data_IF_647771030456
#
_entry.id   IF_647771030456
#
_cell.length_a   1.000
_cell.length_b   1.000
_cell.length_c   1.000
_cell.angle_alpha   90.00
_cell.angle_beta   90.00
_cell.angle_gamma   90.00
#
_symmetry.space_group_name_H-M   'P 1'
#
loop_
_entity.id
_entity.type
_entity.pdbx_description
1 polymer ?
#
# COMPACT_ATOMS: atom_id res chain seq x y z
N UNK A 1 26.02 -27.82 -22.40
CA UNK A 1 26.59 -27.21 -21.15
C UNK A 1 27.02 -25.65 -21.89
N UNK A 2 25.62 -25.60 -22.15
CA UNK A 2 25.93 -23.88 -23.00
C UNK A 2 24.83 -23.30 -22.60
N UNK A 3 23.85 -23.25 -21.97
CA UNK A 3 22.19 -22.84 -21.60
C UNK A 3 22.43 -21.77 -20.30
N UNK A 4 23.06 -21.72 -19.53
CA UNK A 4 23.33 -21.40 -17.88
C UNK A 4 23.24 -19.78 -17.83
N UNK A 5 24.60 -19.43 -19.06
CA UNK A 5 24.62 -17.46 -18.98
C UNK A 5 23.62 -16.86 -19.69
N UNK A 6 22.53 -17.15 -20.05
CA UNK A 6 21.84 -15.95 -20.77
C UNK A 6 20.37 -15.86 -20.05
N UNK A 7 19.99 -16.93 -19.05
CA UNK A 7 19.04 -16.73 -17.51
C UNK A 7 19.48 -15.51 -16.95
N UNK A 8 20.75 -15.76 -16.33
CA UNK A 8 21.31 -15.06 -15.04
C UNK A 8 21.70 -13.56 -15.84
N UNK A 9 22.12 -13.33 -16.86
CA UNK A 9 22.13 -12.12 -17.13
C UNK A 9 20.42 -11.00 -17.57
N UNK A 10 19.65 -11.33 -17.61
CA UNK A 10 17.93 -11.04 -16.95
C UNK A 10 17.65 -11.17 -16.40
N UNK A 11 17.93 -11.52 -15.30
CA UNK A 11 18.02 -11.57 -13.60
C UNK A 11 18.46 -10.09 -13.04
N UNK A 12 20.24 -9.94 -13.54
CA UNK A 12 20.59 -8.65 -12.93
C UNK A 12 20.37 -7.33 -14.06
N UNK A 13 19.69 -7.12 -14.82
CA UNK A 13 19.26 -6.17 -15.53
C UNK A 13 18.02 -6.07 -14.78
N UNK A 14 17.09 -6.49 -13.94
CA UNK A 14 15.86 -6.44 -12.99
C UNK A 14 16.30 -5.71 -11.70
N UNK A 15 17.30 -5.71 -11.22
CA UNK A 15 18.32 -5.54 -10.15
C UNK A 15 18.78 -4.00 -10.20
N UNK A 16 19.04 -3.73 -11.74
CA UNK A 16 20.16 -2.84 -12.16
C UNK A 16 18.73 -1.36 -11.91
N UNK A 17 17.16 -1.93 -12.15
CA UNK A 17 16.35 -0.51 -12.15
C UNK A 17 15.82 -0.31 -10.80
N UNK A 18 16.42 -0.52 -9.31
CA UNK A 18 15.78 0.18 -8.84
C UNK A 18 15.74 1.91 -9.44
N UNK A 19 14.25 2.24 -9.43
CA UNK A 19 14.43 3.95 -9.49
C UNK A 19 14.88 4.24 -8.03
N UNK A 20 16.42 4.89 -8.18
CA UNK A 20 16.76 5.89 -6.91
C UNK A 20 15.23 6.95 -7.04
N UNK A 21 14.56 6.72 -5.85
CA UNK A 21 13.58 7.62 -5.35
C UNK A 21 15.14 8.85 -5.14
N UNK A 22 15.00 9.48 -6.00
CA UNK A 22 15.89 10.88 -5.95
C UNK A 22 15.09 11.62 -5.56
N UNK A 23 15.03 12.20 -4.00
CA UNK A 23 14.54 13.23 -3.64
C UNK A 23 14.47 14.37 -5.07
N UNK A 24 13.49 14.96 -5.73
CA UNK A 24 13.21 15.83 -6.48
C UNK A 24 13.75 16.86 -6.12
N UNK A 25 15.13 17.43 -5.66
CA UNK A 25 15.75 18.51 -5.94
C UNK A 25 14.97 19.97 -6.35
N UNK A 26 14.11 20.46 -5.96
CA UNK A 26 13.99 21.88 -7.05
C UNK A 26 14.99 22.28 -7.75
N UNK A 27 14.87 22.12 -9.48
CA UNK A 27 15.34 22.76 -9.99
C UNK A 27 15.99 24.28 -9.60
N UNK A 28 16.74 24.79 -10.08
CA UNK A 28 17.03 26.37 -10.00
C UNK A 28 15.86 27.16 -10.27
N UNK A 29 15.35 26.54 -11.69
CA UNK A 29 14.45 27.40 -12.40
C UNK A 29 12.93 27.56 -11.58
N UNK A 30 12.85 26.16 -10.91
CA UNK A 30 11.40 25.95 -10.41
C UNK A 30 11.68 27.35 -8.69
N UNK A 31 12.80 27.02 -8.13
CA UNK A 31 12.83 28.38 -7.20
C UNK A 31 12.40 29.38 -7.40
N UNK A 32 13.04 29.83 -8.65
CA UNK A 32 13.08 31.13 -9.37
C UNK A 32 11.49 31.31 -10.05
N UNK A 33 10.78 30.36 -9.80
CA UNK A 33 9.46 30.19 -10.66
C UNK A 33 8.87 30.75 -9.47
N UNK A 34 8.71 30.31 -7.82
CA UNK A 34 8.33 30.56 -6.94
C UNK A 34 8.59 31.97 -6.54
N UNK A 35 9.78 32.48 -6.55
CA UNK A 35 10.31 33.35 -5.80
C UNK A 35 9.49 34.57 -7.20
N UNK A 36 9.09 34.10 -7.94
CA UNK A 36 8.01 35.71 -8.94
C UNK A 36 7.40 35.77 -8.60
N UNK A 37 6.65 34.93 -7.77
CA UNK A 37 5.03 35.06 -7.34
C UNK A 37 5.15 35.31 -5.70
N UNK A 38 5.68 36.03 -5.16
CA UNK A 38 6.23 36.52 -4.01
C UNK A 38 6.77 37.99 -4.44
N UNK A 39 6.19 39.18 -3.59
CA UNK A 39 7.25 39.96 -3.14
C UNK A 39 8.38 39.74 -2.15
N UNK A 40 9.97 40.53 -2.38
CA UNK A 40 10.61 40.24 -1.07
C UNK A 40 10.55 41.45 -0.31
N UNK A 41 10.43 41.72 0.79
CA UNK A 41 10.95 42.80 1.67
C UNK A 41 12.23 41.99 2.30
N UNK A 42 13.30 43.42 2.77
CA UNK A 42 13.98 43.46 3.73
C UNK A 42 13.76 43.44 4.95
N UNK A 43 13.47 42.16 5.87
CA UNK A 43 13.16 42.42 7.19
C UNK A 43 14.53 42.09 8.34
N UNK A 44 14.12 43.11 8.90
CA UNK A 44 15.61 42.78 10.01
C UNK A 44 16.93 42.61 9.25
N UNK A 45 17.11 43.28 8.43
CA UNK A 45 18.75 43.08 7.33
C UNK A 45 18.26 41.70 6.74
N UNK A 46 17.70 40.59 6.44
CA UNK A 46 17.26 39.44 6.14
C UNK A 46 16.22 39.78 4.67
N UNK A 47 16.63 39.41 3.79
CA UNK A 47 15.43 39.23 2.64
C UNK A 47 14.55 37.87 2.50
N UNK A 48 13.26 38.27 2.63
CA UNK A 48 12.22 37.83 3.10
C UNK A 48 10.69 37.82 2.22
N UNK A 49 10.74 36.46 1.67
CA UNK A 49 9.44 36.07 0.61
C UNK A 49 8.09 36.38 1.12
N UNK A 50 7.58 37.61 1.17
CA UNK A 50 6.03 37.53 1.37
C UNK A 50 5.10 36.52 1.15
N UNK A 51 4.28 35.60 1.59
CA UNK A 51 3.86 34.58 1.21
C UNK A 51 2.52 34.95 1.97
N UNK A 52 1.38 34.86 1.41
CA UNK A 52 -0.19 34.42 1.93
C UNK A 52 -0.19 32.80 1.55
N UNK A 53 -1.51 32.80 2.86
CA UNK A 53 -1.76 31.22 3.78
C UNK A 53 -2.53 30.70 1.91
N UNK A 54 -2.86 31.17 1.24
CA UNK A 54 -3.52 30.96 -0.14
C UNK A 54 -2.51 29.93 -1.04
N UNK A 55 -1.19 31.15 -1.25
CA UNK A 55 0.07 30.29 -2.16
C UNK A 55 0.69 29.52 -1.42
N UNK A 56 0.77 28.94 -0.18
CA UNK A 56 1.57 28.30 0.73
C UNK A 56 0.82 26.62 0.41
N UNK A 57 -0.70 26.92 0.57
CA UNK A 57 -1.86 25.32 0.43
C UNK A 57 -1.43 25.20 -1.46
N UNK A 58 -1.57 26.14 -2.22
CA UNK A 58 -1.20 25.68 -3.32
C UNK A 58 -0.20 24.75 -3.58
N UNK A 59 0.83 25.43 -3.25
CA UNK A 59 2.37 24.99 -3.01
C UNK A 59 2.30 23.53 -2.75
N UNK A 60 1.35 23.31 -1.36
CA UNK A 60 0.90 21.77 -0.54
C UNK A 60 0.48 21.09 -1.33
N UNK A 61 -0.50 21.37 -2.34
CA UNK A 61 -1.27 20.73 -3.21
C UNK A 61 -0.64 20.19 -4.08
N UNK A 62 0.56 20.98 -4.90
CA UNK A 62 1.70 20.35 -5.82
C UNK A 62 2.26 19.67 -5.46
N UNK A 63 3.03 19.94 -4.11
CA UNK A 63 3.92 19.49 -4.04
C UNK A 63 4.84 18.35 -2.95
N UNK A 64 3.92 18.37 -2.14
CA UNK A 64 3.59 17.36 -0.92
C UNK A 64 3.19 16.19 -1.18
N UNK A 65 4.75 15.50 -0.79
CA UNK A 65 4.47 13.74 -0.96
C UNK A 65 3.51 12.87 -0.48
N UNK A 66 3.00 13.83 0.84
CA UNK A 66 1.80 12.85 1.06
C UNK A 66 0.89 13.04 0.34
N UNK A 67 0.28 14.38 -0.58
CA UNK A 67 -0.54 14.46 -1.68
C UNK A 67 -0.67 13.19 -2.83
N UNK A 68 0.69 13.17 -3.44
CA UNK A 68 0.99 12.12 -4.00
C UNK A 68 0.74 10.18 -3.77
N UNK A 69 0.65 10.67 -2.69
CA UNK A 69 0.89 9.23 -2.18
C UNK A 69 -0.64 8.88 -1.62
N UNK A 70 -1.21 10.03 -1.53
CA UNK A 70 -2.82 9.60 -1.31
C UNK A 70 -3.26 9.48 -2.46
N UNK A 71 -3.11 9.95 -3.55
CA UNK A 71 -3.97 9.79 -4.85
C UNK A 71 -3.11 8.89 -5.37
N UNK A 72 -2.32 7.88 -5.20
CA UNK A 72 -1.26 6.77 -5.56
C UNK A 72 -2.29 5.51 -5.01
N UNK A 73 -2.75 5.76 -3.64
CA UNK A 73 -3.74 4.86 -3.15
C UNK A 73 -4.71 4.48 -3.27
N UNK A 74 -5.47 6.23 -3.80
CA UNK A 74 -7.10 5.83 -4.74
C UNK A 74 -6.57 4.66 -5.80
N UNK A 75 -5.62 5.37 -6.52
CA UNK A 75 -5.42 4.24 -7.87
C UNK A 75 -5.09 2.70 -7.25
N UNK A 76 -4.42 2.84 -6.39
CA UNK A 76 -4.10 1.08 -5.90
C UNK A 76 -5.21 0.35 -5.84
N UNK A 77 -6.02 1.09 -4.82
CA UNK A 77 -8.15 0.75 -4.51
C UNK A 77 -8.63 0.26 -5.96
N UNK A 78 -8.29 0.78 -7.27
CA UNK A 78 -9.30 1.12 -8.20
C UNK A 78 -8.81 -0.48 -8.84
N UNK A 79 -7.14 -0.66 -8.76
CA UNK A 79 -6.68 -1.58 -9.36
C UNK A 79 -6.72 -2.61 -8.89
N UNK A 80 -6.83 -2.95 -7.40
CA UNK A 80 -7.41 -3.93 -7.03
C UNK A 80 -9.02 -4.55 -7.45
N UNK A 81 -9.48 -3.77 -7.79
CA UNK A 81 -11.46 -4.09 -8.09
C UNK A 81 -10.92 -4.56 -9.51
N UNK A 82 -9.90 -4.00 -10.69
CA UNK A 82 -9.65 -4.73 -11.51
C UNK A 82 -8.95 -6.16 -11.45
N UNK A 83 -7.69 -6.21 -10.25
CA UNK A 83 -7.70 -7.50 -10.47
C UNK A 83 -8.34 -8.61 -9.72
N UNK A 84 -9.27 -8.34 -8.84
CA UNK A 84 -10.57 -8.99 -8.18
C UNK A 84 -11.49 -9.65 -9.19
N UNK A 85 -11.66 -8.87 -10.08
CA UNK A 85 -12.54 -9.11 -11.74
C UNK A 85 -11.61 -10.26 -12.24
N UNK A 86 -10.39 -10.06 -12.42
CA UNK A 86 -9.62 -10.80 -13.55
C UNK A 86 -9.19 -12.43 -12.54
N UNK A 87 -9.87 -12.30 -11.57
CA UNK A 87 -9.52 -13.54 -9.91
C UNK A 87 -10.15 -14.79 -11.50
N UNK A 88 -11.34 -14.34 -12.00
CA UNK A 88 -12.07 -15.50 -12.85
C UNK A 88 -11.32 -15.45 -14.04
N UNK A 89 -10.63 -15.25 -14.56
CA UNK A 89 -10.10 -15.29 -16.00
C UNK A 89 -9.64 -17.12 -16.11
N UNK A 90 -9.25 -17.26 -17.17
CA UNK A 90 -8.96 -18.65 -17.89
C UNK A 90 -7.45 -18.77 -17.01
N UNK A 91 -7.18 -19.70 -16.67
CA UNK A 91 -5.21 -19.92 -16.44
C UNK A 91 -4.84 -21.06 -17.13
N UNK A 92 -3.89 -20.93 -17.74
CA UNK A 92 -2.70 -21.77 -18.45
C UNK A 92 -1.45 -21.70 -17.35
N UNK A 93 -1.62 -22.65 -16.81
CA UNK A 93 -0.71 -23.73 -15.91
C UNK A 93 0.32 -24.42 -16.52
N UNK A 94 1.77 -24.20 -16.76
CA UNK A 94 2.69 -25.75 -17.34
C UNK A 94 3.74 -25.45 -15.62
N UNK A 95 3.52 -26.97 -15.85
CA UNK A 95 4.66 -27.62 -14.55
C UNK A 95 5.32 -28.82 -15.38
N UNK A 96 7.15 -28.51 -14.86
CA UNK A 96 7.94 -29.46 -14.74
C UNK A 96 8.28 -30.09 -13.93
N UNK A 97 8.36 -31.14 -13.49
CA UNK A 97 8.98 -32.39 -12.21
C UNK A 97 9.69 -33.37 -13.20
N UNK A 98 11.05 -33.69 -11.83
CA UNK A 98 11.92 -34.63 -11.80
C UNK A 98 11.85 -35.02 -10.47
N UNK A 99 11.63 -36.36 -10.50
CA UNK A 99 11.74 -36.89 -9.40
C UNK A 99 12.72 -38.56 -9.75
N UNK A 100 13.91 -38.53 -9.05
CA UNK A 100 14.38 -40.10 -8.51
C UNK A 100 14.11 -40.73 -7.36
N UNK A 101 13.50 -42.21 -7.19
CA UNK A 101 13.23 -42.54 -5.69
C UNK A 101 14.21 -43.71 -6.00
N UNK A 102 14.68 -44.19 -4.81
CA UNK A 102 15.78 -45.51 -4.55
C UNK A 102 15.07 -46.38 -3.80
N UNK A 103 14.63 -47.46 -3.61
CA UNK A 103 14.13 -48.24 -2.13
C UNK A 103 14.67 -49.50 -2.51
N UNK A 104 15.38 -49.79 -1.19
CA UNK A 104 16.02 -51.21 -0.60
C UNK A 104 15.24 -51.88 -0.01
N UNK A 105 14.50 -53.00 -0.13
CA UNK A 105 13.92 -53.94 0.01
C UNK A 105 14.84 -55.07 0.95
N UNK A 106 14.23 -55.59 2.31
CA UNK A 106 15.55 -55.92 3.32
C UNK A 106 16.14 -57.24 2.89
N UNK A 107 14.89 -58.06 1.99
CA UNK A 107 14.96 -59.68 1.56
C UNK A 107 16.16 -59.83 0.45
N UNK A 108 16.10 -58.97 -0.54
CA UNK A 108 16.69 -59.88 -2.13
C UNK A 108 17.13 -58.24 -3.22
N UNK A 109 16.50 -57.61 -2.50
CA UNK A 109 16.76 -56.40 -3.83
C UNK A 109 16.24 -55.09 -3.45
N UNK A 110 15.98 -53.97 -4.21
CA UNK A 110 15.14 -52.84 -4.89
C UNK A 110 14.84 -52.64 -5.89
N UNK A 111 14.34 -51.36 -5.89
CA UNK A 111 13.97 -50.86 -7.21
C UNK A 111 14.66 -49.26 -7.42
N UNK A 112 15.33 -48.30 -8.48
CA UNK A 112 15.62 -47.21 -8.64
C UNK A 112 14.53 -47.11 -9.60
N UNK A 113 13.45 -45.50 -9.41
CA UNK A 113 12.50 -45.07 -10.32
C UNK A 113 13.19 -43.47 -10.72
N UNK A 114 13.24 -43.26 -11.87
CA UNK A 114 13.27 -42.05 -12.22
C UNK A 114 11.91 -41.53 -13.46
N UNK A 115 11.10 -40.20 -12.75
CA UNK A 115 10.12 -39.75 -13.40
C UNK A 115 10.40 -38.39 -13.91
N UNK A 116 10.18 -38.17 -15.35
CA UNK A 116 9.95 -37.09 -15.83
C UNK A 116 8.57 -36.61 -15.37
N UNK A 117 8.03 -35.69 -15.70
CA UNK A 117 6.10 -35.35 -15.75
C UNK A 117 6.31 -33.76 -16.28
N UNK A 118 5.81 -33.46 -17.62
CA UNK A 118 5.28 -32.59 -17.72
C UNK A 118 3.75 -32.41 -17.70
N UNK A 119 3.41 -31.02 -16.95
CA UNK A 119 1.51 -30.98 -17.46
C UNK A 119 1.17 -29.74 -17.51
N UNK A 120 0.42 -29.49 -18.52
CA UNK A 120 -0.29 -28.23 -18.85
C UNK A 120 -1.68 -28.67 -18.33
N UNK A 121 -1.90 -27.77 -17.85
CA UNK A 121 -3.11 -27.59 -17.16
C UNK A 121 -4.01 -25.58 -17.37
N UNK A 122 -5.27 -26.27 -18.26
CA UNK A 122 -6.43 -24.99 -18.83
C UNK A 122 -6.83 -24.93 -17.65
N UNK A 123 -7.52 -23.98 -16.68
CA UNK A 123 -8.55 -23.80 -15.36
C UNK A 123 -9.24 -22.89 -15.79
N UNK A 124 -10.33 -22.49 -15.75
CA UNK A 124 -11.44 -20.94 -15.72
C UNK A 124 -12.31 -21.51 -14.57
N UNK A 125 -12.73 -20.66 -13.77
CA UNK A 125 -13.98 -20.79 -12.63
C UNK A 125 -14.68 -19.38 -13.31
N UNK A 126 -16.44 -19.74 -13.50
CA UNK A 126 -17.44 -19.13 -13.85
C UNK A 126 -18.08 -18.49 -12.73
N UNK A 127 -18.71 -17.03 -13.29
CA UNK A 127 -19.47 -16.37 -11.92
C UNK A 127 -20.56 -16.76 -10.78
N UNK A 128 -20.91 -18.34 -11.62
CA UNK A 128 -22.18 -18.61 -10.98
C UNK A 128 -21.20 -19.98 -9.73
N UNK A 129 -19.99 -19.91 -9.76
CA UNK A 129 -19.54 -20.67 -8.97
C UNK A 129 -18.82 -22.32 -9.56
N UNK A 130 -18.93 -22.24 -10.79
CA UNK A 130 -18.73 -23.48 -11.72
C UNK A 130 -17.19 -23.14 -11.47
N UNK A 131 -16.51 -24.50 -11.96
CA UNK A 131 -15.25 -24.33 -12.56
C UNK A 131 -14.84 -25.24 -13.69
N UNK A 132 -14.56 -24.94 -14.48
CA UNK A 132 -13.98 -26.51 -15.18
C UNK A 132 -12.60 -26.08 -16.00
N UNK A 133 -12.01 -27.05 -16.08
CA UNK A 133 -10.17 -28.20 -16.80
C UNK A 133 -10.04 -28.64 -17.59
N UNK A 134 -8.93 -28.37 -18.10
CA UNK A 134 -8.57 -29.35 -19.05
C UNK A 134 -6.80 -29.90 -18.95
N UNK A 135 -6.55 -31.10 -18.12
CA UNK A 135 -4.97 -31.58 -18.09
C UNK A 135 -4.55 -32.13 -19.16
N UNK A 136 -3.44 -31.66 -19.33
CA UNK A 136 -2.41 -32.78 -20.71
C UNK A 136 -1.72 -32.53 -19.72
N UNK A 137 -1.11 -34.01 -19.46
CA UNK A 137 0.08 -34.24 -18.78
C UNK A 137 0.69 -35.66 -19.26
N UNK A 138 2.29 -35.83 -19.46
CA UNK A 138 3.03 -36.54 -20.07
C UNK A 138 4.01 -36.67 -19.02
N UNK A 139 3.95 -38.09 -18.31
CA UNK A 139 4.99 -38.72 -17.26
C UNK A 139 5.65 -39.62 -18.08
N UNK A 140 7.06 -39.59 -18.42
CA UNK A 140 8.15 -40.72 -18.84
C UNK A 140 8.66 -41.29 -17.35
N UNK A 141 8.56 -42.96 -17.37
CA UNK A 141 9.08 -43.50 -16.19
C UNK A 141 10.06 -44.59 -16.76
N UNK A 142 11.34 -44.34 -15.75
CA UNK A 142 12.51 -45.35 -15.89
C UNK A 142 12.48 -46.26 -14.77
N UNK A 143 12.77 -47.19 -14.50
CA UNK A 143 12.56 -48.14 -13.60
C UNK A 143 14.17 -49.09 -13.50
N UNK A 144 14.65 -49.40 -12.57
CA UNK A 144 15.95 -50.27 -12.53
C UNK A 144 15.32 -50.97 -11.86
N UNK A 145 15.60 -52.35 -11.21
CA UNK A 145 15.53 -53.50 -10.45
C UNK A 145 17.09 -53.53 -10.10
N UNK A 146 17.14 -53.74 -8.51
CA UNK A 146 18.33 -53.49 -7.94
C UNK A 146 18.45 -55.03 -7.19
N UNK A 147 19.73 -55.99 -7.68
CA UNK A 147 19.52 -57.40 -6.41
C UNK A 147 20.93 -57.11 -5.90
N UNK A 148 20.72 -57.54 -4.59
CA UNK A 148 21.90 -57.44 -3.81
C UNK A 148 22.05 -58.71 -3.94
N UNK A 149 23.38 -59.39 -4.20
CA UNK A 149 23.89 -60.39 -3.45
C UNK A 149 24.65 -60.80 -2.05
N UNK A 150 25.14 -59.29 -2.11
CA UNK A 150 25.73 -59.19 -0.42
C UNK A 150 25.21 -57.76 -0.09
N UNK A 151 25.31 -57.43 1.20
CA UNK A 151 24.93 -56.55 1.92
C UNK A 151 26.31 -55.55 1.62
N UNK A 152 27.01 -55.83 1.17
CA UNK A 152 28.53 -55.41 0.30
C UNK A 152 28.44 -54.38 -0.91
N UNK A 153 27.30 -55.20 -2.12
CA UNK A 153 27.52 -54.89 -3.01
C UNK A 153 26.00 -54.82 -3.73
N UNK A 154 25.35 -53.55 -3.99
CA UNK A 154 24.19 -53.90 -4.69
C UNK A 154 24.64 -53.53 -6.58
N UNK A 155 23.89 -54.59 -7.01
CA UNK A 155 24.26 -54.53 -8.46
C UNK A 155 23.03 -54.61 -9.17
N UNK A 156 23.06 -52.93 -10.39
CA UNK A 156 21.66 -53.26 -11.13
C UNK A 156 21.60 -54.47 -12.12
N UNK A 157 21.06 -55.28 -12.23
CA UNK A 157 20.55 -56.50 -12.89
C UNK A 157 19.68 -56.47 -14.03
N UNK A 158 18.27 -55.21 -14.01
CA UNK A 158 17.52 -55.17 -15.04
C UNK A 158 16.93 -53.92 -14.91
N UNK A 159 16.85 -53.05 -16.17
CA UNK A 159 16.78 -52.06 -16.32
C UNK A 159 15.20 -52.32 -17.20
N UNK A 160 14.18 -51.97 -17.06
CA UNK A 160 12.96 -51.98 -17.34
C UNK A 160 12.85 -50.86 -18.93
N UNK A 161 12.46 -51.06 -19.50
CA UNK A 161 12.23 -50.00 -20.98
C UNK A 161 11.39 -48.63 -20.50
N UNK A 162 11.87 -47.61 -20.81
CA UNK A 162 11.22 -46.77 -20.22
C UNK A 162 10.16 -46.68 -21.06
N UNK A 163 8.96 -46.37 -20.12
CA UNK A 163 7.65 -46.03 -20.85
C UNK A 163 7.06 -44.81 -20.26
N UNK A 164 6.76 -44.05 -21.07
CA UNK A 164 5.84 -43.00 -21.94
C UNK A 164 3.95 -42.90 -21.08
N UNK A 165 3.47 -42.23 -19.94
CA UNK A 165 2.15 -42.36 -20.26
C UNK A 165 1.47 -40.93 -20.49
N UNK A 166 0.89 -40.79 -21.55
CA UNK A 166 0.11 -39.57 -21.79
C UNK A 166 -1.26 -39.58 -21.50
N UNK A 167 -1.78 -38.54 -20.46
CA UNK A 167 -2.98 -38.56 -20.18
C UNK A 167 -3.62 -36.97 -20.47
N UNK A 168 -5.02 -36.90 -21.24
CA UNK A 168 -6.02 -35.93 -21.29
C UNK A 168 -7.20 -36.22 -20.26
N UNK A 169 -7.04 -35.26 -19.39
CA UNK A 169 -8.10 -35.42 -18.46
C UNK A 169 -9.03 -33.73 -18.31
N UNK A 170 -10.05 -33.68 -18.28
CA UNK A 170 -11.24 -32.69 -18.40
C UNK A 170 -12.22 -32.77 -17.12
N UNK A 171 -12.21 -31.97 -16.22
CA UNK A 171 -12.73 -31.88 -15.31
C UNK A 171 -13.97 -30.94 -15.25
N UNK A 172 -15.18 -30.84 -14.43
CA UNK A 172 -16.01 -29.98 -14.02
C UNK A 172 -16.44 -29.98 -12.76
N UNK A 173 -16.61 -29.11 -12.23
CA UNK A 173 -17.12 -28.68 -10.93
C UNK A 173 -18.31 -27.95 -10.38
N UNK A 174 -19.18 -28.56 -9.94
CA UNK A 174 -20.89 -27.52 -9.65
C UNK A 174 -20.75 -27.83 -8.28
N UNK A 175 -20.89 -26.42 -7.44
CA UNK A 175 -21.46 -26.90 -6.45
C UNK A 175 -22.65 -26.30 -6.34
N UNK A 176 -23.37 -26.99 -5.21
CA UNK A 176 -24.82 -26.74 -5.28
C UNK A 176 -25.60 -25.86 -4.22
N UNK A 177 -24.81 -25.49 -2.80
CA UNK A 177 -25.19 -24.95 -1.95
C UNK A 177 -23.93 -24.07 -1.70
N UNK A 178 -23.15 -24.16 -0.74
CA UNK A 178 -22.09 -23.51 -0.63
C UNK A 178 -21.33 -22.93 -1.67
N UNK A 179 -20.74 -21.64 -2.06
CA UNK A 179 -19.91 -20.95 -3.36
C UNK A 179 -20.69 -20.97 -4.50
N UNK A 180 -22.59 -21.59 -4.67
CA UNK A 180 -23.44 -21.56 -5.81
C UNK A 180 -23.84 -20.33 -6.10
N UNK A 181 -24.19 -19.84 -7.45
CA UNK A 181 -24.79 -18.84 -7.29
C UNK A 181 -23.65 -17.82 -7.90
N UNK A 182 -24.27 -16.47 -8.54
CA UNK A 182 -23.50 -15.34 -8.98
C UNK A 182 -23.32 -14.54 -7.98
N UNK A 183 -24.47 -14.23 -6.94
CA UNK A 183 -24.27 -13.59 -6.16
C UNK A 183 -23.26 -13.37 -5.35
N UNK A 184 -23.28 -14.75 -4.38
CA UNK A 184 -21.46 -15.39 -3.85
C UNK A 184 -20.44 -15.37 -4.35
N UNK A 185 -20.28 -15.72 -5.33
CA UNK A 185 -19.24 -15.64 -6.40
C UNK A 185 -18.70 -13.92 -6.43
N UNK A 186 -19.99 -13.08 -6.65
CA UNK A 186 -19.49 -11.58 -6.84
C UNK A 186 -19.20 -10.85 -5.66
N UNK A 187 -19.37 -11.28 -4.34
CA UNK A 187 -19.05 -10.83 -3.14
C UNK A 187 -17.86 -9.80 -2.88
N UNK A 188 -16.82 -10.62 -3.41
CA UNK A 188 -15.26 -10.39 -3.59
C UNK A 188 -15.37 -8.94 -4.46
N UNK A 189 -15.66 -8.59 -5.35
CA UNK A 189 -15.73 -7.94 -6.57
C UNK A 189 -17.06 -6.32 -5.83
N UNK A 190 -17.83 -6.77 -5.01
CA UNK A 190 -18.83 -5.78 -4.68
C UNK A 190 -18.12 -5.44 -3.19
N UNK A 191 -17.41 -6.05 -2.49
CA UNK A 191 -16.50 -5.59 -1.49
C UNK A 191 -14.98 -4.75 -1.80
N UNK A 192 -14.42 -5.29 -2.56
CA UNK A 192 -13.33 -4.16 -3.83
C UNK A 192 -14.09 -2.86 -3.85
N UNK A 193 -15.11 -2.73 -4.55
CA UNK A 193 -15.95 -1.76 -4.85
C UNK A 193 -15.90 -0.89 -3.88
N UNK A 194 -16.39 -1.20 -2.68
CA UNK A 194 -16.67 -0.71 -1.53
C UNK A 194 -15.26 -0.08 -1.05
N UNK A 195 -14.20 -1.01 -0.90
CA UNK A 195 -12.71 -0.70 -0.60
C UNK A 195 -12.19 0.64 -1.68
N UNK A 196 -12.65 0.93 -2.88
CA UNK A 196 -12.78 2.04 -3.48
C UNK A 196 -13.22 3.14 -2.73
N UNK A 197 -14.32 3.27 -2.36
CA UNK A 197 -15.31 4.58 -1.74
C UNK A 197 -14.65 4.59 -0.70
N UNK A 198 -14.34 3.93 0.36
CA UNK A 198 -13.34 4.03 1.72
C UNK A 198 -12.31 4.87 0.87
N UNK A 199 -11.35 4.09 0.29
CA UNK A 199 -10.14 4.72 0.10
C UNK A 199 -10.32 6.31 -0.88
N UNK A 200 -11.33 6.67 -1.01
CA UNK A 200 -11.54 8.03 -1.80
C UNK A 200 -11.59 8.65 -0.35
N UNK A 201 -12.78 8.50 0.83
CA UNK A 201 -13.31 9.37 1.72
C UNK A 201 -12.00 9.18 2.89
N UNK A 202 -11.19 8.10 2.71
CA UNK A 202 -9.94 7.90 3.43
C UNK A 202 -9.32 9.37 3.32
N UNK A 203 -8.68 9.18 1.93
CA UNK A 203 -7.66 10.33 0.76
C UNK A 203 -8.42 11.99 1.20
N UNK A 204 -9.65 12.03 1.21
CA UNK A 204 -10.63 13.27 1.17
C UNK A 204 -9.72 13.23 2.40
N UNK A 205 -10.13 12.98 3.90
CA UNK A 205 -10.28 13.15 5.20
C UNK A 205 -8.73 13.65 5.03
N UNK A 206 -7.96 12.93 4.73
CA UNK A 206 -6.34 12.98 5.35
C UNK A 206 -5.59 13.90 4.38
N UNK A 207 -6.11 14.40 2.69
CA UNK A 207 -5.88 15.91 2.56
C UNK A 207 -6.78 16.91 3.48
N UNK A 208 -7.51 17.16 3.94
CA UNK A 208 -8.44 17.74 4.65
C UNK A 208 -7.52 18.29 5.84
N UNK A 209 -6.71 17.13 6.69
CA UNK A 209 -6.38 17.16 7.71
C UNK A 209 -4.91 17.53 7.64
N UNK A 210 -4.02 17.04 6.15
CA UNK A 210 -2.74 17.76 5.98
C UNK A 210 -3.14 19.55 5.72
N UNK A 211 -3.92 19.82 4.98
CA UNK A 211 -4.04 21.46 4.67
C UNK A 211 -4.27 22.05 6.25
N UNK A 212 -5.00 21.41 6.89
CA UNK A 212 -5.63 22.16 7.94
C UNK A 212 -3.93 21.85 9.25
N UNK A 213 -2.98 21.34 9.18
CA UNK A 213 -2.03 21.20 9.65
C UNK A 213 -1.15 21.82 9.13
N UNK A 214 -1.37 22.17 8.16
CA UNK A 214 -0.26 23.20 7.15
C UNK A 214 -0.50 25.05 7.21
N UNK A 215 -2.30 25.02 7.48
CA UNK A 215 -2.66 26.22 7.34
C UNK A 215 -2.31 26.49 8.99
N UNK A 216 -2.47 25.56 10.36
CA UNK A 216 -1.97 25.87 11.64
C UNK A 216 -0.42 26.37 11.50
N UNK A 217 0.40 25.53 10.86
CA UNK A 217 1.82 26.42 11.34
C UNK A 217 2.14 27.54 10.31
N UNK A 218 1.15 27.92 9.43
CA UNK A 218 1.07 29.25 8.93
C UNK A 218 0.68 30.16 9.69
N UNK A 219 -0.41 29.57 10.82
CA UNK A 219 -0.63 30.91 11.35
C UNK A 219 0.22 31.33 12.80
N UNK A 220 1.21 30.01 12.87
CA UNK A 220 1.99 29.79 14.52
C UNK A 220 2.73 30.98 13.50
N UNK A 221 3.36 30.91 12.40
CA UNK A 221 4.01 32.01 11.61
C UNK A 221 3.95 33.07 11.83
N UNK A 222 2.42 33.60 11.64
CA UNK A 222 2.10 34.33 11.53
C UNK A 222 1.60 35.62 13.09
N UNK A 223 1.71 34.88 14.23
CA UNK A 223 1.53 35.16 15.15
C UNK A 223 3.12 35.35 16.04
N UNK A 224 3.72 34.62 15.57
CA UNK A 224 5.32 34.56 15.83
C UNK A 224 5.99 35.80 15.47
N UNK A 225 5.37 36.34 13.86
CA UNK A 225 5.87 37.81 13.87
C UNK A 225 5.70 38.84 14.17
N UNK A 226 4.42 38.74 14.41
CA UNK A 226 3.43 39.71 15.42
C UNK A 226 4.23 39.92 16.91
N UNK A 227 4.31 38.97 17.40
CA UNK A 227 4.82 38.73 18.80
C UNK A 227 6.70 39.55 18.81
N UNK A 228 7.52 39.20 17.23
CA UNK A 228 8.59 40.20 17.15
C UNK A 228 8.12 41.26 17.34
N UNK A 229 7.25 42.15 16.12
CA UNK A 229 6.82 43.64 16.09
C UNK A 229 6.48 44.01 17.46
N UNK A 230 5.57 43.19 18.39
CA UNK A 230 5.20 44.25 19.48
C UNK A 230 6.54 43.89 20.79
N UNK A 231 7.75 42.97 20.65
CA UNK A 231 8.72 42.47 21.78
C UNK A 231 9.77 44.11 21.26
N UNK A 232 9.48 44.77 20.06
CA UNK A 232 10.50 45.55 19.26
C UNK A 232 9.66 46.75 19.84
N UNK A 233 8.84 47.22 19.95
CA UNK A 233 7.81 48.06 20.77
C UNK A 233 8.35 48.05 21.78
N UNK A 234 8.32 47.03 23.02
CA UNK A 234 8.80 47.18 24.54
C UNK A 234 10.17 47.39 24.41
N UNK A 235 11.07 46.57 23.46
CA UNK A 235 12.34 47.19 23.38
C UNK A 235 12.35 48.51 23.23
N UNK A 236 12.39 49.64 22.53
CA UNK A 236 12.22 50.76 22.56
C UNK A 236 11.57 51.23 23.06
N UNK A 237 10.75 51.16 24.31
CA UNK A 237 10.13 52.35 25.42
C UNK A 237 11.04 51.63 26.70
N UNK A 238 11.69 50.29 26.88
CA UNK A 238 12.59 50.25 28.04
C UNK A 238 13.71 51.09 27.79
N UNK A 239 14.16 50.96 26.40
CA UNK A 239 15.16 51.59 25.83
C UNK A 239 14.90 53.76 25.99
N UNK A 240 14.01 54.31 26.06
CA UNK A 240 13.37 55.60 26.40
C UNK A 240 13.44 55.33 27.72
N UNK A 241 13.13 54.67 28.61
CA UNK A 241 12.73 54.55 30.23
C UNK A 241 14.17 54.48 30.97
N UNK A 242 14.87 53.94 30.33
CA UNK A 242 16.58 53.46 30.71
C UNK A 242 17.16 55.14 30.57
N UNK A 243 17.13 55.70 29.37
CA UNK A 243 17.60 57.00 28.96
C UNK A 243 17.34 58.30 29.82
N UNK A 244 15.62 58.16 30.05
CA UNK A 244 14.97 58.84 31.30
C UNK A 244 15.64 58.93 32.47
N UNK A 245 15.80 57.51 32.97
CA UNK A 245 15.77 57.68 34.85
C UNK A 245 17.84 57.46 34.57
N UNK A 246 18.53 57.56 33.92
CA UNK A 246 19.88 58.18 33.70
C UNK A 246 19.95 59.63 33.86
N UNK A 247 19.27 60.22 32.87
CA UNK A 247 19.03 61.87 32.96
C UNK A 247 18.69 62.15 34.01
N UNK A 248 17.90 61.61 34.87
CA UNK A 248 17.23 62.19 36.47
C UNK A 248 17.92 61.83 36.96
N UNK A 249 19.10 60.43 37.02
CA UNK A 249 20.21 60.29 38.54
C UNK A 249 20.92 61.49 38.17
N UNK A 250 21.80 61.56 36.90
CA UNK A 250 22.67 62.79 37.00
C UNK A 250 22.12 64.28 37.19
N UNK A 251 20.58 64.36 37.50
CA UNK A 251 20.22 65.43 38.21
C UNK A 251 19.86 65.34 39.84
N UNK A 252 20.35 64.12 40.33
CA UNK A 252 19.77 63.84 41.50
C UNK A 252 18.79 63.49 42.00
N UNK A 253 17.85 63.35 41.16
CA UNK A 253 16.50 62.88 41.29
C UNK A 253 16.16 61.34 41.58
N UNK A 254 16.84 60.63 41.23
CA UNK A 254 16.97 58.93 41.40
C UNK A 254 17.86 58.46 41.84
N UNK A 255 17.93 57.41 42.27
CA UNK A 255 18.49 56.13 42.55
C UNK A 255 19.39 55.29 42.07
N UNK A 256 20.35 55.12 42.05
CA UNK A 256 21.43 54.59 41.37
C UNK A 256 20.59 52.77 41.09
N UNK A 257 20.06 52.54 42.02
CA UNK A 257 19.10 51.19 42.26
C UNK A 257 18.08 51.09 41.02
N UNK A 258 17.60 52.19 40.92
CA UNK A 258 16.24 52.29 40.35
C UNK A 258 16.82 52.50 38.45
N UNK A 259 17.62 52.89 38.37
CA UNK A 259 18.66 53.22 37.40
C UNK A 259 19.24 51.54 36.67
N UNK A 260 19.57 50.97 38.08
CA UNK A 260 20.22 49.43 37.24
C UNK A 260 18.41 48.25 37.52
N UNK A 261 17.80 48.78 37.19
CA UNK A 261 16.43 48.04 37.30
C UNK A 261 16.04 48.04 36.34
N UNK A 262 16.02 49.62 35.88
CA UNK A 262 15.57 49.79 34.28
C UNK A 262 16.36 49.42 32.98
N UNK A 263 17.80 48.99 33.59
CA UNK A 263 18.66 48.32 32.65
C UNK A 263 18.34 46.73 32.56
N UNK A 264 17.97 46.42 33.78
CA UNK A 264 18.10 45.07 33.70
C UNK A 264 16.21 44.90 33.43
N UNK A 265 15.70 45.62 33.09
CA UNK A 265 13.98 45.39 32.40
C UNK A 265 14.45 45.53 30.82
N UNK A 266 15.57 46.44 30.60
CA UNK A 266 15.84 46.73 28.77
C UNK A 266 16.55 45.56 28.22
N UNK A 267 17.58 44.76 29.37
CA UNK A 267 18.00 43.63 28.99
C UNK A 267 17.40 41.83 28.78
N UNK A 268 16.03 42.20 29.97
CA UNK A 268 15.34 40.87 29.70
C UNK A 268 13.98 40.82 28.44
N UNK A 269 13.90 42.31 27.90
CA UNK A 269 13.52 42.71 26.55
C UNK A 269 13.83 41.73 25.50
N UNK A 270 15.12 42.71 25.17
CA UNK A 270 16.28 42.13 24.15
C UNK A 270 16.65 40.96 24.76
N UNK A 271 16.85 40.23 25.51
CA UNK A 271 16.56 38.62 25.80
C UNK A 271 15.48 38.14 25.27
N UNK A 272 14.04 38.43 25.36
CA UNK A 272 12.56 37.92 24.63
C UNK A 272 12.80 38.10 23.15
N UNK A 273 13.35 39.30 22.84
CA UNK A 273 13.05 39.38 21.27
C UNK A 273 13.93 38.42 20.76
N UNK A 274 14.96 38.34 20.95
CA UNK A 274 16.42 37.35 20.72
C UNK A 274 16.12 35.97 20.88
N UNK A 275 15.02 35.38 21.60
CA UNK A 275 14.35 34.34 22.06
C UNK A 275 13.11 34.36 20.60
N UNK A 276 12.34 35.27 21.16
CA UNK A 276 11.19 35.18 19.66
C UNK A 276 11.80 34.99 18.41
N UNK A 277 13.09 35.85 18.07
CA UNK A 277 13.34 35.16 16.32
C UNK A 277 14.53 34.21 15.89
N UNK A 278 14.68 33.67 17.20
CA UNK A 278 15.09 31.85 17.11
C UNK A 278 13.83 30.97 17.09
N UNK A 279 12.95 31.65 17.43
CA UNK A 279 11.37 30.58 17.54
C UNK A 279 10.95 30.87 16.21
N UNK A 280 10.98 32.09 15.34
CA UNK A 280 10.37 32.23 14.29
C UNK A 280 11.83 31.66 13.19
N UNK A 281 12.37 31.50 12.92
CA UNK A 281 13.51 30.75 12.16
C UNK A 281 13.06 29.16 12.45
N UNK A 282 12.42 28.46 13.62
CA UNK A 282 12.10 26.94 13.86
C UNK A 282 10.79 26.97 13.36
N UNK A 283 9.73 28.09 12.89
CA UNK A 283 8.71 27.88 12.67
C UNK A 283 8.61 28.14 11.14
N UNK A 284 9.77 28.88 10.28
CA UNK A 284 9.87 29.01 9.35
C UNK A 284 10.36 27.66 8.70
N UNK A 285 11.47 26.85 9.52
CA UNK A 285 11.72 25.53 8.88
C UNK A 285 10.69 24.02 9.34
N UNK A 286 9.31 24.77 9.80
CA UNK A 286 8.73 23.81 9.82
C UNK A 286 7.52 24.04 8.44
N UNK A 287 7.67 25.45 7.93
CA UNK A 287 6.50 25.28 7.01
C UNK A 287 7.57 25.46 5.76
N UNK A 288 9.31 25.02 5.67
CA UNK A 288 9.52 24.81 4.68
C UNK A 288 9.32 22.94 4.80
N UNK A 289 9.51 22.01 5.52
CA UNK A 289 9.53 20.70 5.51
C UNK A 289 7.96 20.37 5.58
N UNK A 290 6.82 21.00 5.80
CA UNK A 290 5.94 20.77 5.74
C UNK A 290 5.21 20.52 4.32
N UNK A 291 6.54 22.17 3.51
CA UNK A 291 5.69 21.93 1.77
C UNK A 291 6.92 21.02 0.90
N UNK A 292 7.78 20.21 1.74
CA UNK A 292 8.76 19.74 0.89
C UNK A 292 10.07 20.54 0.53
N UNK A 293 10.24 22.10 1.23
CA UNK A 293 11.05 23.25 0.30
C UNK A 293 12.10 23.11 0.69
N UNK A 294 13.29 23.12 -0.20
CA UNK A 294 14.84 23.11 0.02
C UNK A 294 14.76 24.27 0.94
N UNK A 295 16.20 24.70 1.59
CA UNK A 295 16.18 25.52 2.15
C UNK A 295 16.38 26.70 0.92
N UNK A 296 15.98 27.34 1.64
CA UNK A 296 15.75 28.96 0.15
C UNK A 296 16.94 30.06 1.04
N UNK A 297 17.13 30.96 0.13
CA UNK A 297 18.22 31.84 0.12
C UNK A 297 17.36 33.29 0.94
N UNK A 298 16.23 32.96 1.31
CA UNK A 298 15.34 34.17 1.66
C UNK A 298 14.67 33.43 2.39
N UNK A 299 13.84 34.30 4.04
CA UNK A 299 13.27 33.79 4.84
C UNK A 299 11.63 33.85 4.10
N UNK A 300 10.78 33.46 5.09
CA UNK A 300 9.23 33.80 4.94
C UNK A 300 8.78 34.72 6.01
N UNK A 301 8.29 35.45 5.15
CA UNK A 301 7.64 36.44 5.88
C UNK A 301 5.68 36.38 5.68
N UNK A 302 4.94 36.02 6.74
CA UNK A 302 3.02 36.11 6.18
C UNK A 302 2.41 37.59 5.94
N UNK A 303 1.74 37.47 5.15
CA UNK A 303 1.30 38.82 4.43
C UNK A 303 -0.15 38.60 4.96
N UNK A 304 -0.80 37.92 5.64
CA UNK A 304 -2.17 37.75 6.13
C UNK A 304 -2.13 38.25 7.73
N UNK A 305 -2.98 39.87 7.94
CA UNK A 305 -3.16 39.33 9.31
C UNK A 305 -4.88 39.32 9.44
N UNK A 306 -4.53 38.03 10.72
CA UNK A 306 -5.77 37.80 11.43
C UNK A 306 -6.88 39.06 11.45
N UNK A 307 -8.25 38.84 10.82
CA UNK A 307 -9.22 39.71 10.95
C UNK A 307 -10.16 39.38 12.08
N UNK A 308 -10.85 39.67 12.85
CA UNK A 308 -11.92 39.54 13.52
C UNK A 308 -13.17 39.73 13.06
N UNK A 309 -13.28 39.06 11.99
CA UNK A 309 -14.89 39.31 11.11
C UNK A 309 -15.63 37.90 11.83
N UNK A 310 -16.79 38.42 12.25
CA UNK A 310 -18.25 37.36 13.34
C UNK A 310 -18.44 37.00 11.76
N UNK A 311 -17.95 36.03 11.14
CA UNK A 311 -19.21 35.54 9.98
C UNK A 311 -20.87 35.15 10.24
N UNK A 312 -21.88 35.53 10.16
CA UNK A 312 -23.56 35.15 10.59
C UNK A 312 -22.77 33.57 10.19
N UNK A 313 -23.16 32.86 11.72
CA UNK A 313 -23.42 31.56 11.97
C UNK A 313 -24.53 31.23 10.61
N UNK A 314 -24.48 30.27 9.81
CA UNK A 314 -25.66 29.88 8.58
C UNK A 314 -26.62 29.54 10.13
N UNK A 315 -27.84 28.90 9.34
CA UNK A 315 -28.50 28.12 9.88
C UNK A 315 -28.19 27.12 10.46
N UNK A 316 -28.40 26.41 12.01
CA UNK A 316 -27.81 25.17 12.46
C UNK A 316 -28.33 24.04 11.55
N UNK A 317 -29.56 23.68 11.00
CA UNK A 317 -30.03 23.24 10.57
C UNK A 317 -29.37 22.94 8.75
N UNK A 318 -29.04 24.27 7.90
CA UNK A 318 -28.56 23.72 6.77
C UNK A 318 -27.00 23.34 7.32
N UNK A 319 -26.30 23.95 8.24
CA UNK A 319 -25.28 23.30 8.55
C UNK A 319 -25.46 21.84 8.78
N UNK A 320 -26.05 21.20 9.51
CA UNK A 320 -25.95 19.85 9.91
C UNK A 320 -26.37 18.98 8.73
N UNK A 321 -27.07 19.84 7.53
CA UNK A 321 -27.27 18.55 6.16
C UNK A 321 -26.12 18.69 5.77
N UNK A 322 -25.49 19.91 5.20
CA UNK A 322 -24.26 19.82 4.23
C UNK A 322 -22.81 19.01 5.16
N UNK A 323 -23.28 18.88 6.70
CA UNK A 323 -21.88 17.65 7.20
C UNK A 323 -22.54 16.58 7.51
N UNK A 324 -23.80 16.06 6.83
CA UNK A 324 -24.51 14.76 6.38
C UNK A 324 -24.00 14.46 5.46
N UNK A 325 -23.81 15.61 4.49
CA UNK A 325 -23.72 14.82 2.93
C UNK A 325 -22.36 14.83 2.67
N UNK A 326 -21.69 15.63 3.43
CA UNK A 326 -19.96 16.04 2.87
C UNK A 326 -19.15 15.73 3.84
N UNK A 327 -19.54 15.29 5.32
CA UNK A 327 -17.99 14.72 6.01
C UNK A 327 -17.84 13.33 6.07
N UNK A 328 -16.55 13.09 5.57
CA UNK A 328 -15.89 11.87 5.49
C UNK A 328 -16.24 10.98 6.52
N UNK A 329 -15.89 11.33 7.50
CA UNK A 329 -16.18 10.15 8.42
C UNK A 329 -17.30 9.43 8.22
N UNK A 330 -19.09 10.42 8.15
CA UNK A 330 -20.20 9.86 8.35
C UNK A 330 -19.91 8.72 6.94
N UNK A 331 -19.54 9.36 5.61
CA UNK A 331 -19.40 8.26 4.71
C UNK A 331 -18.51 6.87 4.53
N UNK A 332 -17.57 7.15 5.58
CA UNK A 332 -17.04 6.21 5.76
C UNK A 332 -17.52 5.11 6.78
N UNK A 333 -18.34 5.63 7.78
CA UNK A 333 -19.02 4.66 8.38
C UNK A 333 -20.16 3.99 7.41
N UNK A 334 -20.71 4.92 6.64
CA UNK A 334 -21.78 4.29 5.78
C UNK A 334 -21.57 3.44 4.69
N UNK A 335 -20.00 3.05 4.09
CA UNK A 335 -19.72 2.41 3.66
C UNK A 335 -19.26 1.11 4.40
N UNK A 336 -18.69 1.25 5.61
CA UNK A 336 -18.17 0.51 6.41
C UNK A 336 -19.47 -0.31 7.06
N UNK A 337 -20.77 -0.27 6.85
CA UNK A 337 -22.37 -1.22 7.25
C UNK A 337 -22.05 -1.51 6.20
N UNK A 338 -22.19 -1.08 5.00
CA UNK A 338 -22.24 -1.50 3.58
C UNK A 338 -21.25 -3.08 3.62
N UNK A 339 -20.09 -3.01 3.81
CA UNK A 339 -18.93 -3.79 3.54
C UNK A 339 -19.57 -4.55 4.66
N UNK A 340 -19.59 -4.61 5.93
CA UNK A 340 -19.87 -5.80 7.11
C UNK A 340 -21.61 -6.30 6.99
N UNK A 341 -21.89 -5.48 5.75
CA UNK A 341 -23.18 -6.64 5.43
C UNK A 341 -23.11 -7.40 4.10
N UNK A 342 -21.95 -7.68 3.62
CA UNK A 342 -21.15 -8.06 2.30
C UNK A 342 -20.93 -9.18 2.96
N UNK A 343 -19.81 -9.00 4.18
CA UNK A 343 -19.09 -9.92 5.20
C UNK A 343 -19.96 -10.94 5.66
N UNK A 344 -21.32 -10.87 6.39
CA UNK A 344 -22.23 -11.37 6.67
C UNK A 344 -22.66 -12.27 5.68
N UNK A 345 -23.21 -11.73 4.50
CA UNK A 345 -23.39 -12.49 3.76
C UNK A 345 -22.42 -13.75 2.97
N UNK A 346 -21.52 -13.34 2.74
CA UNK A 346 -19.89 -14.23 2.65
C UNK A 346 -19.88 -15.57 4.06
N UNK A 347 -20.09 -15.02 5.46
CA UNK A 347 -19.97 -16.32 6.85
C UNK A 347 -21.35 -16.74 6.52
N UNK A 348 -22.48 -15.99 6.07
CA UNK A 348 -23.76 -17.45 6.15
C UNK A 348 -23.38 -18.09 4.50
N UNK A 349 -23.11 -17.54 3.10
CA UNK A 349 -22.76 -18.54 2.44
C UNK A 349 -21.85 -19.84 3.45
N UNK A 350 -20.83 -19.34 3.95
CA UNK A 350 -19.73 -20.23 4.85
C UNK A 350 -20.36 -21.15 5.56
N UNK A 351 -21.50 -21.22 6.31
CA UNK A 351 -22.24 -21.54 6.87
C UNK A 351 -23.20 -23.08 6.53
N UNK A 352 -23.20 -22.69 4.85
CA UNK A 352 -23.79 -23.65 3.68
C UNK A 352 -23.14 -25.12 3.85
N UNK A 353 -23.86 -25.99 3.71
CA UNK A 353 -23.53 -27.58 3.20
C UNK A 353 -22.98 -27.10 1.98
N UNK A 354 -21.55 -28.01 2.40
CA UNK A 354 -20.57 -27.86 0.70
C UNK A 354 -20.72 -29.51 0.12
N UNK A 355 -22.08 -28.61 -0.38
CA UNK A 355 -22.19 -30.07 -1.54
C UNK A 355 -21.45 -29.76 -3.04
N UNK A 356 -20.50 -30.50 -3.35
CA UNK A 356 -20.03 -30.53 -4.76
C UNK A 356 -20.49 -31.62 -5.55
N UNK A 357 -20.54 -31.43 -7.19
CA UNK A 357 -20.37 -32.61 -8.07
C UNK A 357 -19.28 -32.50 -8.98
N UNK A 358 -18.69 -33.47 -8.55
CA UNK A 358 -17.27 -33.38 -9.21
C UNK A 358 -17.26 -34.33 -10.40
N UNK A 359 -17.13 -34.17 -11.83
CA UNK A 359 -17.13 -34.86 -13.15
C UNK A 359 -15.75 -34.60 -13.44
N UNK A 360 -15.05 -35.54 -13.97
CA UNK A 360 -13.85 -36.09 -14.54
C UNK A 360 -13.91 -37.25 -15.55
N UNK A 361 -12.93 -37.06 -16.79
CA UNK A 361 -12.91 -37.48 -17.73
C UNK A 361 -12.00 -37.46 -17.89
N UNK A 362 -10.90 -38.95 -18.12
CA UNK A 362 -9.65 -39.19 -18.79
C UNK A 362 -9.29 -40.13 -19.45
N UNK A 363 -8.49 -39.94 -20.52
CA UNK A 363 -8.19 -40.43 -21.47
C UNK A 363 -6.92 -40.89 -21.28
N UNK A 364 -6.12 -42.32 -21.10
CA UNK A 364 -4.50 -42.50 -21.25
C UNK A 364 -4.50 -43.35 -22.42
N UNK A 365 -3.19 -43.33 -22.54
CA UNK A 365 -2.17 -43.72 -23.72
C UNK A 365 -1.00 -43.69 -23.07
N UNK A 366 -0.30 -44.98 -23.81
CA UNK A 366 1.17 -45.78 -23.30
C UNK A 366 1.83 -45.86 -24.68
N UNK A 367 3.24 -45.61 -24.30
CA UNK A 367 4.45 -46.00 -25.63
C UNK A 367 5.04 -46.15 -24.82
N UNK A 368 6.34 -46.83 -25.38
CA UNK A 368 7.43 -47.05 -25.34
C UNK A 368 8.85 -46.26 -25.26
N UNK A 369 8.07 -44.95 -26.84
CA UNK A 369 9.09 -44.18 -26.58
C UNK A 369 8.76 -43.00 -26.21
N UNK A 370 9.34 -41.75 -25.79
CA UNK A 370 9.40 -40.66 -24.83
C UNK A 370 8.39 -39.77 -25.34
N UNK A 371 7.30 -39.25 -25.05
CA UNK A 371 6.05 -38.33 -25.73
C UNK A 371 5.74 -39.21 -26.56
N UNK A 372 5.52 -40.32 -26.40
CA UNK A 372 4.55 -40.85 -27.71
C UNK A 372 3.36 -41.56 -27.08
N UNK A 373 2.69 -41.15 -25.86
CA UNK A 373 1.54 -41.68 -25.28
C UNK A 373 0.82 -41.40 -26.01
N UNK A 374 0.54 -39.87 -26.37
CA UNK A 374 -0.36 -38.94 -26.86
C UNK A 374 -1.02 -39.74 -28.51
N UNK A 375 -0.18 -39.97 -29.09
CA UNK A 375 -0.57 -40.71 -30.27
C UNK A 375 -1.61 -41.64 -30.02
N UNK A 376 -1.16 -42.89 -28.93
CA UNK A 376 -2.46 -43.43 -28.71
C UNK A 376 -3.56 -43.40 -28.39
N UNK A 377 -3.93 -42.02 -27.95
CA UNK A 377 -5.37 -41.37 -27.14
C UNK A 377 -6.49 -42.23 -28.16
N UNK A 378 -6.06 -42.02 -29.48
CA UNK A 378 -7.83 -42.68 -30.32
C UNK A 378 -7.79 -44.38 -30.72
N UNK A 379 -6.75 -44.73 -29.58
CA UNK A 379 -6.55 -46.63 -30.43
C UNK A 379 -6.61 -47.10 -28.90
N UNK A 380 -6.48 -46.05 -27.40
CA UNK A 380 -6.62 -46.64 -26.13
C UNK A 380 -8.08 -46.77 -26.05
N UNK A 381 -8.49 -48.02 -25.56
CA UNK A 381 -9.54 -48.57 -24.40
C UNK A 381 -9.44 -47.95 -23.42
N UNK A 382 -8.38 -46.94 -22.97
CA UNK A 382 -8.61 -46.87 -21.29
C UNK A 382 -8.77 -45.46 -21.46
N UNK A 383 -10.27 -45.16 -20.87
CA UNK A 383 -10.88 -44.16 -20.60
C UNK A 383 -11.61 -44.79 -19.02
N UNK A 384 -11.45 -43.36 -18.26
CA UNK A 384 -11.87 -43.34 -17.43
C UNK A 384 -13.36 -42.34 -17.41
N UNK A 385 -14.31 -42.43 -16.96
CA UNK A 385 -15.27 -41.37 -16.05
C UNK A 385 -15.45 -41.34 -14.80
N UNK A 386 -15.48 -40.39 -13.98
CA UNK A 386 -15.90 -40.22 -12.76
C UNK A 386 -16.69 -38.92 -12.29
N UNK A 387 -17.91 -39.49 -11.85
CA UNK A 387 -18.91 -38.94 -11.23
C UNK A 387 -19.18 -38.96 -9.88
N UNK A 388 -18.56 -37.94 -9.10
CA UNK A 388 -18.05 -38.35 -7.25
C UNK A 388 -18.82 -37.25 -6.88
N UNK A 389 -20.21 -37.33 -6.29
CA UNK A 389 -20.67 -36.30 -5.47
C UNK A 389 -19.56 -36.34 -3.86
N UNK A 390 -19.37 -34.62 -3.79
CA UNK A 390 -18.83 -34.70 -2.52
C UNK A 390 -19.45 -33.55 -1.50
N UNK A 391 -19.48 -34.17 -0.62
CA UNK A 391 -20.26 -33.12 0.84
C UNK A 391 -19.51 -33.42 1.81
N UNK A 392 -19.05 -31.89 2.26
CA UNK A 392 -18.52 -31.87 3.49
C UNK A 392 -19.46 -30.92 4.35
N UNK A 393 -19.76 -31.65 5.73
CA UNK A 393 -21.03 -31.07 6.67
C UNK A 393 -19.83 -30.86 7.88
N UNK A 394 -19.79 -29.46 8.35
CA UNK A 394 -19.07 -29.01 9.55
C UNK A 394 -19.56 -29.83 10.91
N UNK A 395 -19.19 -30.82 11.36
CA UNK A 395 -20.04 -31.63 12.87
C UNK A 395 -19.72 -30.33 13.90
N UNK A 396 -20.40 -29.39 14.23
CA UNK A 396 -20.53 -28.76 14.99
C UNK A 396 -20.09 -29.43 16.74
N UNK A 397 -18.43 -29.27 16.77
CA UNK A 397 -19.01 -29.84 18.32
C UNK A 397 -19.97 -29.78 19.36
N UNK A 398 -20.86 -29.97 19.44
CA UNK A 398 -21.83 -29.32 20.63
C UNK A 398 -20.97 -29.43 22.19
N UNK A 399 -20.88 -28.07 22.38
CA UNK A 399 -20.00 -27.51 23.41
C UNK A 399 -20.83 -28.12 24.43
N UNK A 400 -20.93 -28.86 25.04
CA UNK A 400 -21.63 -29.29 26.23
C UNK A 400 -21.55 -28.25 27.53
N UNK A 401 -22.22 -27.21 27.59
CA UNK A 401 -21.99 -26.18 28.40
C UNK A 401 -22.27 -26.93 29.78
N UNK A 402 -21.06 -27.21 30.63
CA UNK A 402 -21.19 -26.75 31.99
C UNK A 402 -20.92 -25.93 32.83
#
# INVERSE_FOLDING_TARGET
MRFSLKIVKIWILFLALSPTLLAETLSQEEIQRLLKRVEVLQFDGRDMAQVPLKLILEVALERTLAFKSLALSEEAAQTQVIGTRERNHPTLQTSFGYSNSASLSSASGGSESSVNTISTTFSKKLDNGMSYGFTLSERNTQSTTLVAEDWSSVESTTSSDPYSQSSLSANLKVPFFKDAGFEVNNLPVKLAEIGVERAYWNSRSSKLGLLQGIASIYWDLVSIYQSIELQKKSVTISQQLLRDNQARQRAGQLSPTEVLASETQLLRDEQTLYSLRQDALKVEDQVRAALNLPVLPVGLYPSDIPSMHSEDLKDSEKLLEEVYENDSQIALNRASLKQKSFEIQQLENNLNTNLNLDLAYTVKGYSTSSFGGASDFGNSNLHEMSATPVSYTHLRAHETGY
#
